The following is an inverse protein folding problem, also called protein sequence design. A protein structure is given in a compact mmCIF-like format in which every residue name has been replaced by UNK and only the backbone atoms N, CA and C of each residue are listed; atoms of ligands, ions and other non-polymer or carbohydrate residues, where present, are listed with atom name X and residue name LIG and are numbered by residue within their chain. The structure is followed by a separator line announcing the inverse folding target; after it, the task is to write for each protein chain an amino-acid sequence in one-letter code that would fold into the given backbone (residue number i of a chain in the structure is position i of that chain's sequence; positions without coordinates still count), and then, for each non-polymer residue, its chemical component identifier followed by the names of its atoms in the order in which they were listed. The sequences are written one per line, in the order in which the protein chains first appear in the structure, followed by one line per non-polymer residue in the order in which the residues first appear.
data_IF_538702944054
#
_entry.id   IF_538702944054
#
_cell.length_a   1.000
_cell.length_b   1.000
_cell.length_c   1.000
_cell.angle_alpha   90.00
_cell.angle_beta   90.00
_cell.angle_gamma   90.00
#
_symmetry.space_group_name_H-M   'P 1'
#
loop_
_entity.id
_entity.type
_entity.pdbx_description
1 polymer ?
#
# COMPACT_ATOMS: atom_id res chain seq x y z
N UNK A 1 7.87 -19.57 16.89
CA UNK A 1 8.79 -18.53 16.51
C UNK A 1 8.43 -16.78 16.76
N UNK A 2 7.49 -16.79 17.69
CA UNK A 2 7.77 -15.34 18.47
C UNK A 2 9.45 -14.71 18.97
N UNK A 3 10.11 -15.28 19.28
CA UNK A 3 11.54 -15.40 19.31
C UNK A 3 12.76 -15.37 18.67
N UNK A 4 12.07 -15.42 17.48
CA UNK A 4 13.19 -15.48 16.00
C UNK A 4 13.35 -13.87 15.87
N UNK A 5 15.00 -13.96 15.64
CA UNK A 5 15.56 -12.55 15.13
C UNK A 5 15.15 -12.10 13.66
N UNK A 6 13.86 -11.72 13.04
CA UNK A 6 13.17 -11.76 12.08
C UNK A 6 14.30 -11.18 11.09
N UNK A 7 14.99 -9.87 11.03
CA UNK A 7 16.15 -9.13 10.02
C UNK A 7 17.09 -10.88 10.00
N UNK A 8 17.98 -11.10 10.58
CA UNK A 8 18.63 -12.18 10.52
C UNK A 8 17.79 -13.47 9.62
N UNK A 9 17.06 -13.45 9.55
CA UNK A 9 15.98 -14.71 8.77
C UNK A 9 16.62 -14.68 7.31
N UNK A 10 17.16 -15.70 6.73
CA UNK A 10 17.84 -15.78 5.26
C UNK A 10 16.51 -16.84 4.44
N UNK A 11 15.90 -17.28 4.65
CA UNK A 11 15.05 -17.82 3.86
C UNK A 11 13.38 -17.71 4.52
N UNK A 12 13.04 -16.67 4.07
CA UNK A 12 11.26 -16.06 4.64
C UNK A 12 10.06 -16.97 4.46
N UNK A 13 10.49 -18.76 3.34
CA UNK A 13 9.63 -19.22 3.08
C UNK A 13 9.72 -20.12 4.16
N UNK A 14 10.93 -20.18 4.92
CA UNK A 14 11.28 -21.67 5.60
C UNK A 14 12.23 -21.32 7.09
N UNK A 15 11.65 -20.46 7.97
CA UNK A 15 11.95 -20.23 9.37
C UNK A 15 12.11 -21.34 10.44
N UNK A 16 12.57 -22.68 9.69
CA UNK A 16 12.41 -23.97 10.62
C UNK A 16 11.29 -24.90 10.15
N UNK A 17 11.29 -26.27 10.51
CA UNK A 17 10.31 -27.02 10.24
C UNK A 17 9.70 -26.86 9.33
N UNK A 18 9.58 -26.22 8.18
CA UNK A 18 9.21 -25.72 6.86
C UNK A 18 7.96 -24.71 7.23
N UNK A 19 7.92 -23.76 8.10
CA UNK A 19 7.37 -22.78 8.43
C UNK A 19 7.46 -21.30 7.77
N UNK A 20 6.96 -20.88 7.21
CA UNK A 20 7.10 -19.46 6.16
C UNK A 20 6.46 -18.59 7.41
N UNK A 21 7.79 -17.37 7.55
CA UNK A 21 7.71 -16.25 8.11
C UNK A 21 6.31 -15.39 8.38
N UNK A 22 5.86 -15.69 6.79
CA UNK A 22 4.24 -15.08 7.10
C UNK A 22 3.36 -15.72 7.31
N UNK A 23 3.46 -17.13 7.87
CA UNK A 23 2.49 -17.80 8.35
C UNK A 23 1.00 -17.49 9.06
N UNK A 24 1.23 -16.10 10.15
CA UNK A 24 0.52 -15.81 10.67
C UNK A 24 -0.20 -14.62 9.80
N UNK A 25 0.13 -14.32 8.94
CA UNK A 25 -0.23 -12.91 7.98
C UNK A 25 -1.94 -12.90 8.03
N UNK A 26 -2.46 -11.78 8.36
CA UNK A 26 -4.18 -11.69 8.29
C UNK A 26 -3.91 -11.10 6.86
N UNK A 27 -5.56 -10.62 6.17
CA UNK A 27 -5.40 -10.25 5.17
C UNK A 27 -4.75 -8.71 5.13
N UNK A 28 -4.79 -8.09 6.34
CA UNK A 28 -4.55 -6.76 6.92
C UNK A 28 -2.94 -6.33 6.82
N UNK A 29 -2.47 -7.26 6.91
CA UNK A 29 -0.88 -7.88 6.47
C UNK A 29 -0.33 -7.88 5.49
N UNK A 30 -0.72 -8.17 4.67
CA UNK A 30 -1.00 -8.28 3.24
C UNK A 30 -1.37 -6.79 2.55
N UNK A 31 -2.41 -6.45 3.20
CA UNK A 31 -2.44 -4.93 2.44
C UNK A 31 -1.23 -3.93 3.11
N UNK A 32 -1.08 -4.22 4.36
CA UNK A 32 0.10 -3.54 4.54
C UNK A 32 1.79 -4.00 3.67
N UNK A 33 1.93 -5.19 3.24
CA UNK A 33 2.99 -5.36 2.61
C UNK A 33 2.92 -5.27 1.18
N UNK A 34 2.11 -5.44 0.45
CA UNK A 34 1.62 -4.27 -0.80
C UNK A 34 1.71 -2.93 -0.55
N UNK A 35 0.96 -2.50 0.17
CA UNK A 35 1.21 -0.84 0.52
C UNK A 35 2.74 -0.15 0.46
N UNK A 36 3.25 -0.76 1.56
CA UNK A 36 4.75 -0.57 1.39
C UNK A 36 5.50 -0.77 0.37
N UNK A 37 5.54 -1.79 -0.11
CA UNK A 37 5.91 -2.08 -1.39
C UNK A 37 6.01 -0.91 -2.95
N UNK A 38 4.46 -0.63 -2.95
CA UNK A 38 4.02 0.06 -3.57
C UNK A 38 4.37 1.80 -3.29
N UNK A 39 4.58 2.56 -1.87
CA UNK A 39 5.04 3.14 -1.61
C UNK A 39 7.01 3.31 -1.84
N UNK A 40 7.02 2.62 -1.46
CA UNK A 40 8.97 2.49 -1.42
C UNK A 40 9.33 2.54 -3.29
N UNK A 41 8.64 1.59 -4.37
CA UNK A 41 8.74 1.58 -5.46
C UNK A 41 8.25 3.00 -5.98
N UNK A 42 7.51 3.49 -5.97
CA UNK A 42 6.79 4.93 -6.44
C UNK A 42 8.01 5.78 -6.25
N UNK A 43 8.65 6.01 -5.21
CA UNK A 43 9.69 6.94 -4.52
C UNK A 43 10.87 6.58 -5.88
N UNK A 44 10.92 5.38 -5.85
CA UNK A 44 12.20 4.87 -6.91
C UNK A 44 11.92 5.27 -8.01
N UNK A 45 10.57 4.54 -8.71
CA UNK A 45 10.02 5.60 -9.94
C UNK A 45 9.92 6.97 -9.88
N UNK A 46 9.46 7.48 -9.18
CA UNK A 46 9.92 9.03 -9.07
C UNK A 46 11.41 9.89 -9.49
N UNK A 47 12.49 8.81 -8.47
CA UNK A 47 13.88 9.54 -8.61
C UNK A 47 14.60 9.19 -9.93
N UNK A 48 14.36 8.04 -10.51
CA UNK A 48 14.36 7.33 -11.81
C UNK A 48 13.59 8.37 -13.16
N UNK A 49 12.86 8.82 -13.04
CA UNK A 49 11.46 9.49 -13.84
C UNK A 49 12.10 11.23 -14.29
N UNK A 50 12.03 11.35 -12.85
CA UNK A 50 12.56 13.25 -12.54
C UNK A 50 13.81 13.50 -12.64
N UNK A 51 14.86 12.36 -12.24
CA UNK A 51 16.15 12.42 -12.38
C UNK A 51 16.89 13.90 -11.80
N UNK A 52 16.46 14.52 -11.17
CA UNK A 52 16.50 16.22 -10.49
C UNK A 52 16.63 16.33 -9.28
N UNK A 53 18.11 17.02 -8.71
CA UNK A 53 18.53 17.36 -7.46
C UNK A 53 17.75 18.18 -6.77
N UNK A 54 16.90 19.23 -7.40
CA UNK A 54 16.48 19.89 -6.46
C UNK A 54 14.53 19.58 -6.39
N UNK A 55 14.63 18.18 -6.95
CA UNK A 55 13.23 17.76 -6.51
C UNK A 55 13.12 16.01 -5.82
N UNK A 56 13.97 16.29 -4.92
CA UNK A 56 14.25 15.02 -4.03
C UNK A 56 13.38 14.24 -3.54
N UNK A 57 12.08 14.09 -4.36
CA UNK A 57 10.83 13.54 -3.29
C UNK A 57 9.56 14.06 -4.13
N UNK A 58 8.91 13.61 -3.34
CA UNK A 58 6.93 13.47 -4.17
C UNK A 58 6.44 14.79 -3.10
N UNK A 59 6.24 15.66 -3.69
CA UNK A 59 5.55 16.57 -3.42
C UNK A 59 3.90 16.07 -2.72
N UNK A 60 3.15 16.37 -1.62
CA UNK A 60 1.99 15.89 -1.01
C UNK A 60 1.18 16.20 -2.58
N UNK A 61 0.90 17.43 -3.15
CA UNK A 61 -0.17 17.63 -4.06
C UNK A 61 -0.14 17.03 -4.92
N UNK A 62 1.13 16.09 -5.02
CA UNK A 62 1.14 15.13 -6.86
C UNK A 62 1.28 14.14 -6.44
N UNK A 63 1.02 13.22 -4.68
CA UNK A 63 1.08 11.96 -4.62
C UNK A 63 0.30 10.81 -5.05
N UNK A 64 -0.86 11.61 -5.12
CA UNK A 64 -2.04 10.56 -5.87
C UNK A 64 -1.70 10.55 -7.64
N UNK A 65 -1.67 11.61 -8.23
CA UNK A 65 -1.26 11.23 -9.67
C UNK A 65 0.31 10.43 -9.68
N UNK A 66 1.45 10.26 -9.10
CA UNK A 66 2.30 9.47 -9.12
C UNK A 66 1.73 7.80 -9.06
N UNK A 67 1.06 7.82 -7.88
CA UNK A 67 0.84 6.66 -7.57
C UNK A 67 -0.76 6.07 -8.63
N UNK A 68 -1.06 6.97 -9.04
CA UNK A 68 -1.74 6.26 -10.37
C UNK A 68 -1.12 6.15 -11.77
N UNK A 69 0.01 7.12 -12.09
CA UNK A 69 1.05 6.63 -13.17
C UNK A 69 1.26 5.28 -13.12
N UNK A 70 2.12 4.87 -12.33
CA UNK A 70 2.75 3.87 -12.07
C UNK A 70 2.09 2.61 -12.23
N UNK A 71 1.10 2.70 -11.00
CA UNK A 71 0.80 1.68 -11.13
C UNK A 71 -0.72 1.83 -11.39
N UNK A 72 -1.41 2.46 -12.19
CA UNK A 72 -2.69 2.72 -12.45
C UNK A 72 -4.11 2.30 -12.02
N UNK A 73 -3.60 2.44 -10.54
CA UNK A 73 -4.35 2.38 -9.28
C UNK A 73 -5.35 3.78 -8.74
N UNK A 74 -5.73 3.92 -7.81
CA UNK A 74 -6.36 4.78 -7.08
C UNK A 74 -6.07 4.36 -5.35
N UNK A 75 -5.50 5.32 -5.26
CA UNK A 75 -5.51 5.02 -3.63
C UNK A 75 -6.50 5.35 -2.93
N UNK A 76 -7.50 4.46 -2.01
CA UNK A 76 -8.43 4.74 -1.05
C UNK A 76 -8.32 4.83 0.16
N UNK A 77 -7.75 6.52 0.52
CA UNK A 77 -7.95 5.84 2.40
C UNK A 77 -8.96 5.35 2.99
N UNK A 78 -10.16 5.62 3.09
CA UNK A 78 -11.19 5.16 3.61
C UNK A 78 -11.07 3.23 3.37
N UNK A 79 -10.54 2.83 2.36
CA UNK A 79 -9.52 1.29 2.52
C UNK A 79 -9.03 0.91 3.83
N UNK A 80 -8.10 2.27 4.28
CA UNK A 80 -7.07 1.56 5.26
C UNK A 80 -7.71 2.49 6.75
N UNK A 81 -8.68 2.69 6.64
CA UNK A 81 -9.57 3.04 7.73
C UNK A 81 -9.42 4.56 8.28
N UNK A 82 -8.65 5.41 7.29
CA UNK A 82 -7.94 6.90 7.34
C UNK A 82 -8.70 7.60 6.21
N UNK A 83 -8.52 9.19 6.57
CA UNK A 83 -9.49 10.09 6.03
C UNK A 83 -8.74 10.41 4.57
N UNK A 84 -7.05 10.84 4.89
CA UNK A 84 -6.62 11.35 3.53
C UNK A 84 -5.03 10.32 3.37
N UNK A 85 -4.67 10.79 2.02
CA UNK A 85 -3.73 10.00 1.78
C UNK A 85 -2.42 9.72 2.38
N UNK A 86 -1.83 10.73 3.09
CA UNK A 86 -0.99 11.36 4.16
C UNK A 86 -1.15 10.35 5.36
N UNK A 87 -2.74 10.50 5.52
CA UNK A 87 -2.82 9.08 7.15
C UNK A 87 -2.46 7.67 6.41
N UNK A 88 -2.61 7.77 5.34
CA UNK A 88 -2.33 5.97 4.94
C UNK A 88 -0.82 6.04 4.69
N UNK A 89 0.18 6.49 4.54
CA UNK A 89 1.48 6.48 4.56
C UNK A 89 2.37 6.68 6.09
N UNK A 90 1.14 7.26 6.72
CA UNK A 90 1.87 7.09 8.66
C UNK A 90 1.21 5.84 8.98
N UNK A 91 0.84 4.54 8.36
CA UNK A 91 0.22 3.60 8.82
C UNK A 91 2.09 2.81 8.20
N UNK A 92 2.87 2.98 7.13
CA UNK A 92 3.62 2.64 6.61
C UNK A 92 4.91 3.58 6.41
N UNK A 93 4.68 4.49 7.76
CA UNK A 93 5.84 4.95 8.36
C UNK A 93 7.82 4.78 7.85
N UNK A 94 8.03 3.67 7.92
CA UNK A 94 8.88 2.53 7.87
C UNK A 94 9.65 2.85 6.27
N UNK A 95 8.95 3.24 5.25
CA UNK A 95 9.03 3.13 3.51
C UNK A 95 8.79 4.12 3.08
N UNK A 96 7.52 5.08 3.88
CA UNK A 96 7.18 6.63 3.78
C UNK A 96 7.14 7.46 4.78
N UNK A 97 8.24 8.37 4.59
CA UNK A 97 8.19 9.80 5.77
C UNK A 97 7.96 11.24 4.91
N UNK A 98 7.92 12.03 5.46
CA UNK A 98 7.38 13.34 5.10
C UNK A 98 8.79 14.47 5.51
N UNK A 99 9.70 15.32 4.73
CA UNK A 99 10.18 16.31 5.35
C UNK A 99 9.53 17.46 4.49
N UNK A 100 8.68 18.26 5.99
CA UNK A 100 7.82 19.21 5.32
C UNK A 100 6.33 18.51 4.17
N UNK A 101 5.99 19.49 3.05
CA UNK A 101 5.24 18.89 2.36
C UNK A 101 5.98 17.38 1.22
N UNK A 102 6.75 17.10 1.42
CA UNK A 102 7.59 16.68 0.54
C UNK A 102 7.84 14.92 1.05
N UNK A 103 7.29 13.62 0.44
CA UNK A 103 7.91 12.64 0.34
C UNK A 103 9.25 11.90 0.59
N UNK A 104 9.40 11.32 1.66
CA UNK A 104 11.44 10.90 1.70
C UNK A 104 10.97 9.34 1.76
N UNK A 105 11.85 9.04 1.49
CA UNK A 105 12.18 7.16 1.77
C UNK A 105 13.11 7.30 2.63
N UNK A 106 12.50 6.57 4.22
CA UNK A 106 13.60 6.37 5.04
C UNK A 106 14.67 5.65 5.29
N UNK A 107 14.26 4.86 4.55
CA UNK A 107 15.24 3.60 4.37
C UNK A 107 16.51 3.88 3.61
N UNK A 108 17.72 3.02 3.93
CA UNK A 108 18.98 3.98 3.77
C UNK A 108 19.29 3.61 2.12
N UNK A 109 18.82 2.25 1.96
CA UNK A 109 19.29 1.54 0.36
C UNK A 109 18.00 1.25 -0.18
N UNK A 110 17.79 1.47 -1.79
CA UNK A 110 17.24 0.36 -2.78
C UNK A 110 16.91 -0.65 -2.10
N UNK A 111 15.52 -0.99 -1.68
CA UNK A 111 15.44 -2.28 -1.39
C UNK A 111 14.50 -2.93 -2.87
N UNK A 112 15.51 -4.22 -3.53
CA UNK A 112 15.05 -4.71 -4.42
C UNK A 112 14.12 -6.43 -3.96
N UNK A 113 14.87 -6.80 -3.20
CA UNK A 113 13.43 -7.65 -2.32
C UNK A 113 12.66 -7.90 -1.65
N UNK A 114 11.48 -8.68 -1.79
CA UNK A 114 10.32 -9.05 -1.29
C UNK A 114 10.67 -9.10 0.00
N UNK A 115 11.81 -10.21 0.31
CA UNK A 115 12.08 -10.65 1.52
C UNK A 115 12.38 -9.74 3.09
N UNK A 116 12.92 -8.10 2.45
CA UNK A 116 13.14 -7.06 3.39
C UNK A 116 11.52 -6.77 3.83
N UNK A 117 10.78 -6.12 2.70
CA UNK A 117 9.36 -5.97 3.01
C UNK A 117 8.30 -6.93 3.68
N UNK A 118 8.19 -8.18 3.49
CA UNK A 118 7.62 -9.40 4.42
C UNK A 118 8.51 -9.57 5.79
N UNK A 119 9.49 -9.29 5.82
CA UNK A 119 10.45 -8.88 7.30
C UNK A 119 9.74 -7.54 8.02
N UNK A 120 9.82 -6.42 7.53
CA UNK A 120 9.22 -5.30 8.18
C UNK A 120 7.68 -5.58 8.26
N UNK A 121 7.29 -6.48 7.59
CA UNK A 121 5.51 -6.13 7.52
C UNK A 121 5.05 -7.36 8.58
N UNK A 122 6.19 -8.59 9.18
CA UNK A 122 6.29 -9.06 10.48
C UNK A 122 6.31 -8.49 11.16
N UNK A 123 7.36 -7.69 11.78
CA UNK A 123 8.15 -7.34 12.73
C UNK A 123 6.89 -6.12 13.50
N UNK A 124 6.28 -5.28 12.44
CA UNK A 124 5.22 -4.24 12.60
C UNK A 124 3.59 -5.29 13.15
N UNK A 125 3.65 -6.30 12.63
CA UNK A 125 2.06 -7.31 12.67
C UNK A 125 3.00 -7.98 14.59
N UNK A 126 4.05 -8.22 15.10
CA UNK A 126 4.49 -8.61 16.30
C UNK A 126 4.19 -7.49 17.24
N UNK A 127 4.83 -6.27 17.02
CA UNK A 127 4.51 -4.99 17.65
C UNK A 127 3.24 -4.62 17.81
N UNK A 128 2.36 -4.91 16.75
CA UNK A 128 1.10 -4.55 16.87
C UNK A 128 -0.02 -5.17 17.74
N UNK A 129 0.31 -6.71 17.81
CA UNK A 129 -0.06 -7.74 18.48
C UNK A 129 0.11 -7.33 19.90
N UNK A 130 1.55 -7.14 20.46
CA UNK A 130 1.91 -7.10 21.71
C UNK A 130 1.47 -5.84 21.98
N UNK A 131 0.52 -4.82 21.42
CA UNK A 131 0.06 -3.99 21.70
C UNK A 131 -1.46 -4.00 22.00
N UNK A 132 -2.16 -4.62 21.36
CA UNK A 132 -3.47 -5.45 21.32
C UNK A 132 -3.59 -5.93 22.35
N UNK A 133 -2.68 -7.19 23.06
CA UNK A 133 -2.68 -8.34 23.94
C UNK A 133 -2.41 -7.18 25.49
N UNK A 134 -1.72 -5.96 25.24
CA UNK A 134 -1.42 -4.67 26.70
C UNK A 134 -2.78 -3.88 26.49
N UNK A 135 -3.51 -4.03 25.77
CA UNK A 135 -5.13 -3.27 26.01
C UNK A 135 -4.82 -1.97 25.08
N UNK A 136 -4.12 -2.04 24.14
CA UNK A 136 -3.76 -1.01 23.46
C UNK A 136 -4.96 -1.15 22.24
N UNK A 137 -6.06 -0.94 22.17
CA UNK A 137 -7.24 -0.83 21.53
C UNK A 137 -6.98 0.27 19.81
N UNK A 138 -6.23 1.32 20.41
CA UNK A 138 -5.70 2.14 18.93
C UNK A 138 -4.67 1.06 18.29
N UNK A 139 -3.90 0.15 18.48
CA UNK A 139 -2.92 -0.58 17.37
C UNK A 139 -3.89 -1.48 16.60
N UNK A 140 -5.18 -1.63 16.79
CA UNK A 140 -6.02 -2.63 15.52
C UNK A 140 -6.59 -2.03 14.43
N UNK A 141 -6.15 -2.82 13.29
CA UNK A 141 -6.41 -2.50 11.72
C UNK A 141 -7.79 -1.79 11.77
N UNK A 142 -8.34 -1.28 11.15
CA UNK A 142 -10.12 -1.45 10.60
C UNK A 142 -10.00 -1.33 9.15
N UNK A 143 -9.29 -2.31 8.37
CA UNK A 143 -9.21 -2.59 6.62
C UNK A 143 -10.39 -3.31 6.13
N UNK A 144 -10.57 -1.91 5.25
CA UNK A 144 -11.95 -2.78 4.34
C UNK A 144 -11.47 -3.83 3.78
N UNK A 145 -11.80 -4.58 3.18
CA UNK A 145 -11.86 -5.99 1.86
C UNK A 145 -11.35 -5.31 1.18
N UNK A 146 -11.69 -4.07 0.65
CA UNK A 146 -11.03 -3.12 -0.75
C UNK A 146 -9.76 -2.55 -0.81
N UNK A 147 -9.27 -3.22 0.48
CA UNK A 147 -7.82 -2.79 0.70
C UNK A 147 -6.70 -3.51 -0.07
N UNK A 148 -7.08 -4.86 -0.44
CA UNK A 148 -6.15 -5.98 -1.10
C UNK A 148 -6.39 -5.43 -2.13
N UNK A 149 -7.91 -5.41 -2.73
CA UNK A 149 -8.22 -5.17 -4.24
C UNK A 149 -8.57 -4.46 -5.23
N UNK A 150 -7.63 -3.56 -4.62
CA UNK A 150 -7.56 -2.43 -5.71
C UNK A 150 -6.74 -2.91 -7.17
N UNK A 151 -7.49 -3.67 -7.96
CA UNK A 151 -7.14 -3.64 -9.66
C UNK A 151 -6.69 -2.19 -10.11
N UNK A 152 -6.29 -2.46 -11.33
CA UNK A 152 -6.22 -1.18 -11.99
C UNK A 152 -7.53 -0.54 -12.03
N UNK A 153 -7.75 0.61 -11.89
CA UNK A 153 -8.71 1.93 -12.26
C UNK A 153 -8.46 1.90 -13.48
N UNK A 154 -9.39 1.09 -14.36
CA UNK A 154 -9.95 0.90 -16.24
C UNK A 154 -11.07 2.48 -15.82
N UNK A 155 -10.76 2.92 -17.11
CA UNK A 155 -11.80 3.94 -17.11
C UNK A 155 -12.81 3.27 -17.62
N UNK A 156 -14.03 3.64 -16.33
CA UNK A 156 -15.93 3.13 -16.71
C UNK A 156 -16.04 4.53 -17.57
N UNK A 157 -15.72 4.42 -18.85
CA UNK A 157 -16.58 5.55 -19.98
C UNK A 157 -18.13 4.60 -19.80
N UNK A 158 -18.92 4.55 -19.02
CA UNK A 158 -20.27 4.66 -19.64
C UNK A 158 -20.95 6.14 -19.08
N UNK A 159 -20.76 6.60 -20.89
CA UNK A 159 -21.66 7.92 -21.75
C UNK A 159 -22.88 6.96 -21.61
N UNK A 160 -23.96 7.92 -20.50
CA UNK A 160 -25.33 7.35 -20.81
C UNK A 160 -25.30 8.05 -22.20
N UNK A 161 -25.83 7.36 -23.26
CA UNK A 161 -26.42 8.00 -24.58
C UNK A 161 -28.02 8.42 -24.34
N UNK A 162 -28.02 9.50 -24.22
CA UNK A 162 -29.84 9.74 -24.36
C UNK A 162 -30.26 9.65 -25.94
N UNK A 163 -30.63 8.82 -26.54
CA UNK A 163 -31.81 8.23 -27.29
C UNK A 163 -32.89 8.26 -27.70
N UNK A 164 -33.94 9.45 -27.19
CA UNK A 164 -35.21 8.87 -27.59
C UNK A 164 -35.86 9.47 -28.49
N UNK A 165 -36.87 8.46 -28.78
CA UNK A 165 -37.60 8.74 -30.42
C UNK A 165 -37.40 7.58 -31.01
N UNK A 166 -38.27 6.78 -31.47
CA UNK A 166 -39.59 7.30 -31.30
C UNK A 166 -41.06 6.01 -32.27
N UNK A 167 -42.26 6.53 -32.00
CA UNK A 167 -43.48 5.76 -32.68
C UNK A 167 -43.65 5.14 -34.10
N UNK A 168 -43.80 3.64 -34.35
CA UNK A 168 -44.16 3.35 -35.49
C UNK A 168 -45.07 2.06 -35.59
N UNK A 169 -46.61 2.42 -35.55
CA UNK A 169 -47.35 1.23 -35.51
C UNK A 169 -47.40 0.94 -37.21
N UNK A 170 -47.80 -0.44 -37.28
CA UNK A 170 -48.79 -0.85 -38.20
C UNK A 170 -48.65 -2.35 -38.52
N UNK A 171 -49.50 -3.47 -38.00
CA UNK A 171 -50.53 -3.50 -38.85
C UNK A 171 -50.13 -4.76 -40.00
N UNK A 172 -50.69 -6.21 -39.97
CA UNK A 172 -50.58 -6.73 -40.78
C UNK A 172 -50.79 -8.28 -40.25
#
# INVERSE_FOLDING_TARGET
AQDIDIFAVENVSDVGNGEPLFKDFAMEDWALLSLRYEMHTMQLAFKKDVDDPERPGIHESNMAWYYNRYFKKTLAPRNYGVATQIEVTKIVKDVAGWSEEIMMCPMAEEVEDLATFLKITEEQRRERQRRVDAGDETARLKFSPLALSAGPSGKASSQASPFAGGAGAKAG
#
